data_IF_077382457088
#
_entry.id   IF_077382457088
#
_cell.length_a   1.000
_cell.length_b   1.000
_cell.length_c   1.000
_cell.angle_alpha   90.00
_cell.angle_beta   90.00
_cell.angle_gamma   90.00
#
_symmetry.space_group_name_H-M   'P 1'
#
loop_
_entity.id
_entity.type
_entity.pdbx_description
1 polymer ?
#
# COMPACT_ATOMS: atom_id res chain seq x y z
N UNK A 1 7.10 -6.13 -6.09
CA UNK A 1 6.01 -6.99 -5.66
C UNK A 1 5.92 -8.23 -5.47
N UNK A 2 6.09 -9.13 -4.29
CA UNK A 2 6.15 -9.90 -3.45
C UNK A 2 5.37 -9.07 -2.21
N UNK A 3 5.40 -7.98 -1.36
CA UNK A 3 5.25 -7.32 -0.94
C UNK A 3 3.42 -6.99 -0.72
N UNK A 4 3.48 -6.73 -1.98
CA UNK A 4 1.99 -6.19 -2.09
C UNK A 4 1.43 -7.56 -2.54
N UNK A 5 1.76 -8.48 -3.08
CA UNK A 5 0.77 -10.03 -3.14
C UNK A 5 0.46 -10.67 -1.82
N UNK A 6 1.69 -10.53 -0.99
CA UNK A 6 1.34 -10.65 0.82
C UNK A 6 0.31 -10.27 1.45
N UNK A 7 0.57 -8.74 1.29
CA UNK A 7 -0.95 -8.03 1.76
C UNK A 7 -1.75 -8.57 1.36
N UNK A 8 -1.92 -8.48 0.20
CA UNK A 8 -3.31 -8.49 -0.87
C UNK A 8 -4.33 -10.56 -0.44
N UNK A 9 -3.36 -11.02 -0.03
CA UNK A 9 -3.82 -12.62 0.14
C UNK A 9 -3.78 -12.81 1.70
N UNK A 10 -3.51 -12.04 2.36
CA UNK A 10 -3.43 -11.52 3.81
C UNK A 10 -4.92 -11.10 4.22
N UNK A 11 -5.08 -10.08 3.42
CA UNK A 11 -6.86 -9.54 2.93
C UNK A 11 -7.99 -10.66 3.11
N UNK A 12 -7.58 -11.25 1.40
CA UNK A 12 -8.64 -12.02 1.17
C UNK A 12 -8.64 -12.86 1.38
N UNK A 13 -7.43 -14.00 2.36
CA UNK A 13 -8.34 -15.18 3.07
C UNK A 13 -8.31 -14.75 4.29
N UNK A 14 -8.75 -13.30 4.91
CA UNK A 14 -8.78 -12.77 6.16
C UNK A 14 -7.23 -13.77 7.50
N UNK A 15 -6.96 -13.57 6.65
CA UNK A 15 -5.31 -13.87 7.83
C UNK A 15 -4.72 -13.20 9.08
N UNK A 16 -4.62 -14.13 9.83
CA UNK A 16 -4.48 -13.30 11.20
C UNK A 16 -3.13 -13.38 11.51
N UNK A 17 -2.77 -11.98 12.22
CA UNK A 17 -1.46 -11.96 12.44
C UNK A 17 -1.43 -12.95 13.88
N UNK A 18 0.19 -13.41 14.15
CA UNK A 18 0.38 -13.95 15.47
C UNK A 18 -0.21 -14.19 16.50
N UNK A 19 -0.24 -12.69 16.78
CA UNK A 19 -1.10 -12.25 18.22
C UNK A 19 -1.27 -10.84 18.08
N UNK A 20 -2.62 -10.85 16.99
CA UNK A 20 -2.84 -9.79 16.29
C UNK A 20 -4.61 -9.70 15.89
N UNK A 21 -4.93 -8.96 15.42
CA UNK A 21 -6.57 -8.86 14.38
C UNK A 21 -6.38 -9.50 13.43
N UNK A 22 -7.66 -9.96 13.01
CA UNK A 22 -7.77 -10.30 11.35
C UNK A 22 -7.12 -8.85 10.58
N UNK A 23 -6.55 -9.06 9.61
CA UNK A 23 -6.16 -8.66 8.56
C UNK A 23 -7.19 -7.91 7.75
N UNK A 24 -7.33 -7.19 7.46
CA UNK A 24 -8.49 -6.25 6.79
C UNK A 24 -8.08 -5.15 6.12
N UNK A 25 -8.64 -4.69 4.75
CA UNK A 25 -8.44 -3.41 3.99
C UNK A 25 -8.56 -1.93 5.12
N UNK A 26 -9.24 -1.92 6.45
CA UNK A 26 -9.25 -0.72 7.81
C UNK A 26 -7.77 -1.02 7.94
N UNK A 27 -7.25 -2.05 8.44
CA UNK A 27 -6.14 -1.94 8.94
C UNK A 27 -4.83 -2.01 8.20
N UNK A 28 -4.74 -2.59 6.94
CA UNK A 28 -4.13 -1.81 6.10
C UNK A 28 -3.85 -0.49 5.59
N UNK A 29 -4.53 0.24 5.58
CA UNK A 29 -4.93 1.24 5.12
C UNK A 29 -4.75 2.28 5.81
N UNK A 30 -5.30 2.07 7.51
CA UNK A 30 -4.61 2.61 8.60
C UNK A 30 -2.97 2.29 8.89
N UNK A 31 -2.29 1.39 8.71
CA UNK A 31 -0.93 0.84 8.25
C UNK A 31 -0.38 1.92 7.31
N UNK A 32 -0.64 2.15 6.32
CA UNK A 32 -0.33 2.54 5.29
C UNK A 32 -0.11 4.22 5.71
N UNK A 33 -1.37 4.51 6.52
CA UNK A 33 -1.41 6.06 6.60
C UNK A 33 0.17 6.11 7.51
N UNK A 34 -0.34 5.49 8.78
CA UNK A 34 0.96 5.80 9.78
C UNK A 34 2.78 5.32 8.68
N UNK A 35 3.00 4.66 8.17
CA UNK A 35 4.10 4.54 7.86
C UNK A 35 4.45 5.53 6.54
N UNK A 36 3.35 6.16 6.03
CA UNK A 36 3.80 7.19 5.25
C UNK A 36 4.10 8.57 6.14
N UNK A 37 3.40 8.66 7.13
CA UNK A 37 3.34 9.51 7.89
C UNK A 37 5.07 9.90 8.87
N UNK A 38 5.65 8.03 9.00
CA UNK A 38 6.84 8.09 9.49
C UNK A 38 8.00 8.54 8.40
N UNK A 39 7.39 8.19 7.05
CA UNK A 39 8.16 8.37 5.89
C UNK A 39 8.67 9.64 5.94
N UNK A 40 7.45 10.79 6.08
CA UNK A 40 7.52 11.82 5.92
C UNK A 40 8.33 13.26 7.01
N UNK A 41 8.49 12.71 8.14
CA UNK A 41 9.32 12.75 9.21
C UNK A 41 10.83 13.05 9.21
N UNK A 42 10.47 11.54 8.57
CA UNK A 42 12.20 11.29 8.17
C UNK A 42 12.95 12.04 6.80
N UNK A 43 12.44 12.09 6.19
CA UNK A 43 12.84 12.65 4.36
C UNK A 43 12.57 14.17 4.33
N UNK A 44 11.34 14.65 5.71
CA UNK A 44 11.53 16.23 5.75
C UNK A 44 9.76 16.39 4.67
N UNK A 45 8.89 17.18 5.53
CA UNK A 45 7.83 17.46 4.22
C UNK A 45 8.16 18.19 2.65
N UNK A 46 9.07 18.79 2.76
CA UNK A 46 9.19 19.09 1.93
C UNK A 46 9.48 18.09 0.27
N UNK A 47 10.53 17.35 0.58
CA UNK A 47 10.93 16.74 -0.12
C UNK A 47 9.65 15.44 -0.22
N UNK A 48 9.10 15.13 0.61
CA UNK A 48 7.50 14.19 0.45
C UNK A 48 6.65 15.03 -0.49
N UNK A 49 6.15 16.67 -0.55
CA UNK A 49 5.22 16.50 -1.36
C UNK A 49 6.23 17.46 -2.22
N UNK A 50 6.97 17.58 -2.97
CA UNK A 50 7.69 17.32 -4.57
C UNK A 50 7.95 16.29 -5.18
N UNK A 51 8.09 15.34 -3.98
CA UNK A 51 7.85 13.75 -4.68
C UNK A 51 6.69 13.32 -4.81
N UNK A 52 6.75 11.88 -5.55
CA UNK A 52 5.32 11.11 -6.23
C UNK A 52 4.93 10.03 -5.09
N UNK A 53 5.19 10.59 -3.75
CA UNK A 53 4.52 9.83 -2.37
C UNK A 53 3.46 9.43 -2.34
N UNK A 54 2.55 10.36 -3.01
CA UNK A 54 1.23 10.30 -2.59
C UNK A 54 0.28 9.54 -3.76
N UNK A 55 1.38 9.45 -5.00
CA UNK A 55 0.79 8.63 -5.88
C UNK A 55 0.96 7.06 -5.73
N UNK A 56 2.30 6.84 -5.22
CA UNK A 56 3.00 5.54 -4.71
C UNK A 56 2.07 4.93 -3.71
N UNK A 57 1.62 6.10 -2.49
CA UNK A 57 0.27 5.74 -1.44
C UNK A 57 -0.85 4.69 -2.30
N UNK A 58 -1.37 5.75 -3.25
CA UNK A 58 -3.01 5.79 -3.45
C UNK A 58 -2.62 4.39 -4.96
N UNK A 59 -1.95 4.42 -5.38
CA UNK A 59 -1.49 2.91 -6.16
C UNK A 59 -1.05 1.33 -5.50
N UNK A 60 -0.11 1.81 -4.25
CA UNK A 60 0.05 0.72 -3.12
C UNK A 60 -1.85 0.39 -2.65
N UNK A 61 -2.25 1.29 -2.65
CA UNK A 61 -3.56 0.94 -1.87
C UNK A 61 -4.71 0.41 -2.57
N UNK A 62 -4.46 0.59 -3.99
CA UNK A 62 -5.29 0.22 -5.57
C UNK A 62 -4.84 -1.26 -5.46
N UNK A 63 -3.61 -1.56 -5.24
CA UNK A 63 -3.23 -2.97 -5.63
C UNK A 63 -3.20 -4.05 -4.34
N UNK A 64 -3.11 -3.77 -3.67
CA UNK A 64 -3.31 -4.50 -1.93
C UNK A 64 -5.02 -4.56 -1.74
N UNK A 65 -5.64 -3.17 -1.93
CA UNK A 65 -7.42 -4.05 -1.42
C UNK A 65 -8.07 -3.83 -2.95
N UNK A 66 -7.70 -4.07 -3.92
CA UNK A 66 -9.01 -4.64 -4.78
C UNK A 66 -9.43 -5.63 -4.67
N UNK A 67 -10.10 -6.50 -5.09
CA UNK A 67 -11.11 -7.71 -5.50
C UNK A 67 -10.72 -8.64 -6.25
N UNK A 68 -9.99 -8.45 -7.42
CA UNK A 68 -9.12 -9.06 -7.70
C UNK A 68 -7.80 -8.88 -7.96
N UNK A 69 -7.01 -10.02 -7.85
CA UNK A 69 -4.70 -9.71 -7.68
C UNK A 69 -5.14 -9.35 -8.95
N UNK A 70 -4.23 -7.90 -9.13
CA UNK A 70 -3.90 -7.49 -10.81
C UNK A 70 -2.66 -8.13 -10.31
N UNK A 71 -2.53 -8.77 -11.63
CA UNK A 71 -1.00 -9.60 -12.44
C UNK A 71 -0.09 -9.03 -11.92
N UNK A 72 0.26 -7.43 -12.54
CA UNK A 72 1.69 -7.15 -12.53
C UNK A 72 1.37 -5.56 -11.88
N UNK A 73 2.26 -4.93 -10.97
CA UNK A 73 1.88 -3.74 -10.30
C UNK A 73 2.36 -2.97 -11.60
N UNK A 74 3.02 -2.80 -12.49
CA UNK A 74 3.76 -2.33 -13.66
C UNK A 74 2.93 -2.01 -14.55
N UNK A 75 1.94 -2.86 -14.85
CA UNK A 75 0.49 -2.42 -15.96
C UNK A 75 -0.26 -1.48 -15.51
N UNK A 76 -0.05 -1.33 -14.34
CA UNK A 76 -0.92 0.17 -13.30
C UNK A 76 -0.09 1.25 -13.27
N UNK A 77 1.17 1.26 -12.73
CA UNK A 77 2.28 2.12 -12.59
C UNK A 77 2.40 2.60 -14.13
N UNK A 78 2.58 2.17 -15.13
CA UNK A 78 2.79 2.77 -16.74
C UNK A 78 1.67 3.41 -16.88
N UNK A 79 0.59 3.64 -16.84
CA UNK A 79 -0.43 4.87 -16.46
C UNK A 79 -0.13 6.32 -15.72
N UNK A 80 1.02 6.23 -14.80
CA UNK A 80 1.82 7.40 -14.27
C UNK A 80 2.23 7.87 -15.04
N UNK A 81 3.06 7.41 -16.27
CA UNK A 81 4.41 7.78 -16.41
C UNK A 81 4.40 8.69 -17.89
N UNK A 82 3.14 9.42 -18.26
CA UNK A 82 2.56 9.79 -19.21
C UNK A 82 2.86 11.52 -18.97
#
# INVERSE_FOLDING_TARGET
EICRAQIWQWIHHSAKLVEGPTITRKLFRSMLREETGRITEEIGSRVYRTSNYKGAEELLDKLTTSDRFPEFMTLKAYDHLA
#
